data_IF_330834288963
#
_entry.id   IF_330834288963
#
_cell.length_a   1.000
_cell.length_b   1.000
_cell.length_c   1.000
_cell.angle_alpha   90.00
_cell.angle_beta   90.00
_cell.angle_gamma   90.00
#
_symmetry.space_group_name_H-M   'P 1'
#
loop_
_entity.id
_entity.type
_entity.pdbx_description
1 polymer ?
#
# COMPACT_ATOMS: atom_id res chain seq x y z
N UNK A 1 6.78 19.30 -4.43
CA UNK A 1 6.45 18.18 -3.54
C UNK A 1 7.55 17.32 -3.62
N UNK A 2 8.34 16.84 -2.64
CA UNK A 2 9.20 15.66 -2.47
C UNK A 2 8.14 14.12 -2.16
N UNK A 3 8.61 13.87 -3.67
CA UNK A 3 8.25 11.86 -3.58
C UNK A 3 8.70 11.38 -1.90
N UNK A 4 7.91 10.74 -1.50
CA UNK A 4 8.32 9.69 -0.35
C UNK A 4 9.49 8.70 -0.89
N UNK A 5 9.18 8.04 -1.54
CA UNK A 5 9.76 6.98 -2.61
C UNK A 5 10.48 7.14 -3.59
N UNK A 6 12.00 7.02 -4.63
CA UNK A 6 12.15 6.74 -5.22
C UNK A 6 11.35 6.27 -6.80
N UNK A 7 11.53 7.06 -8.26
CA UNK A 7 11.25 6.91 -9.11
C UNK A 7 11.46 5.22 -9.73
N UNK A 8 12.28 4.61 -9.51
CA UNK A 8 13.19 3.55 -9.29
C UNK A 8 11.96 2.33 -8.67
N UNK A 9 11.23 2.86 -7.70
CA UNK A 9 10.29 2.08 -6.76
C UNK A 9 9.52 2.19 -7.39
N UNK A 10 8.86 3.79 -7.92
CA UNK A 10 7.48 3.86 -7.75
C UNK A 10 7.26 2.78 -9.62
N UNK A 11 8.22 3.10 -10.03
CA UNK A 11 7.61 2.57 -12.20
C UNK A 11 8.04 1.18 -11.82
N UNK A 12 8.81 0.59 -10.91
CA UNK A 12 9.37 -0.74 -10.95
C UNK A 12 8.44 -1.86 -9.89
N UNK A 13 9.04 -2.71 -8.62
CA UNK A 13 8.57 -3.55 -8.07
C UNK A 13 6.89 -2.92 -7.55
N UNK A 14 6.85 -1.27 -6.98
CA UNK A 14 5.51 -1.24 -6.61
C UNK A 14 4.45 -0.93 -7.24
N UNK A 15 4.62 -0.61 -8.87
CA UNK A 15 3.78 -0.45 -10.12
C UNK A 15 3.27 -2.02 -10.22
N UNK A 16 4.67 -3.12 -10.29
CA UNK A 16 4.30 -4.53 -10.68
C UNK A 16 3.57 -5.06 -9.84
N UNK A 17 3.59 -4.44 -8.50
CA UNK A 17 2.72 -4.87 -7.62
C UNK A 17 0.71 -4.75 -7.78
N UNK A 18 1.25 -3.23 -7.64
CA UNK A 18 -0.22 -2.06 -8.05
C UNK A 18 -1.05 -3.16 -9.29
N UNK A 19 -0.08 -2.99 -10.14
CA UNK A 19 -0.85 -3.86 -12.10
C UNK A 19 -1.07 -5.04 -11.54
N UNK A 20 -0.40 -5.78 -10.93
CA UNK A 20 -0.84 -7.07 -10.76
C UNK A 20 -2.78 -7.27 -9.78
N UNK A 21 -2.82 -6.47 -8.73
CA UNK A 21 -3.87 -6.51 -7.91
C UNK A 21 -4.99 -5.50 -8.80
N UNK A 22 -4.47 -4.75 -9.65
CA UNK A 22 -5.25 -4.11 -10.40
C UNK A 22 -6.33 -5.04 -11.38
N UNK A 23 -5.31 -5.90 -11.99
CA UNK A 23 -6.13 -6.59 -12.88
C UNK A 23 -6.44 -8.06 -12.09
N UNK A 24 -6.42 -8.63 -11.05
CA UNK A 24 -7.23 -9.29 -10.31
C UNK A 24 -8.70 -8.68 -9.78
N UNK A 25 -8.74 -7.25 -9.32
CA UNK A 25 -10.03 -7.26 -9.05
C UNK A 25 -10.88 -6.19 -10.30
N UNK A 26 -10.65 -6.13 -11.16
CA UNK A 26 -10.85 -5.25 -12.35
C UNK A 26 -12.47 -5.93 -12.80
N UNK A 27 -12.23 -7.54 -13.01
CA UNK A 27 -13.34 -8.52 -13.09
C UNK A 27 -13.83 -9.19 -11.88
N UNK A 28 -13.51 -8.70 -10.86
CA UNK A 28 -13.53 -9.51 -9.66
C UNK A 28 -14.92 -10.07 -9.12
N UNK A 29 -15.64 -11.24 -8.76
CA UNK A 29 -16.79 -11.08 -8.60
C UNK A 29 -16.18 -12.52 -7.13
N UNK A 30 -17.95 -12.63 -6.34
CA UNK A 30 -17.68 -13.88 -5.20
C UNK A 30 -17.42 -15.23 -6.07
N UNK A 31 -16.65 -15.87 -5.39
CA UNK A 31 -15.54 -17.52 -6.11
C UNK A 31 -14.96 -16.97 -7.23
N UNK A 32 -14.61 -15.91 -7.14
CA UNK A 32 -13.53 -15.68 -8.87
C UNK A 32 -12.09 -15.25 -7.85
N UNK A 33 -11.98 -15.35 -7.12
CA UNK A 33 -9.96 -14.88 -6.96
C UNK A 33 -9.26 -16.08 -7.24
N UNK A 34 -8.53 -15.16 -8.19
CA UNK A 34 -7.28 -16.15 -8.61
C UNK A 34 -5.79 -15.75 -8.47
N UNK A 35 -6.15 -14.94 -7.84
CA UNK A 35 -4.57 -14.86 -7.14
C UNK A 35 -4.61 -13.94 -5.56
N UNK A 36 -4.40 -15.02 -5.17
CA UNK A 36 -4.23 -14.38 -3.54
C UNK A 36 -3.26 -13.65 -3.47
N UNK A 37 -1.97 -14.13 -3.89
CA UNK A 37 -0.81 -13.68 -3.67
C UNK A 37 -0.89 -12.15 -4.50
N UNK A 38 -1.40 -11.48 -5.10
CA UNK A 38 -1.58 -10.23 -5.58
C UNK A 38 -1.98 -9.57 -4.70
N UNK A 39 -3.36 -10.02 -4.10
CA UNK A 39 -3.89 -8.96 -2.76
C UNK A 39 -3.13 -8.87 -1.83
N UNK A 40 -2.71 -10.36 -0.96
CA UNK A 40 -1.33 -9.85 -0.16
C UNK A 40 0.07 -9.31 -0.35
N UNK A 41 0.30 -8.95 -2.10
CA UNK A 41 1.63 -8.21 -2.07
C UNK A 41 0.75 -6.88 -1.67
N UNK A 42 -0.07 -6.54 -2.17
CA UNK A 42 -0.73 -5.39 -1.98
C UNK A 42 -1.09 -4.94 -1.04
N UNK A 43 -1.64 -5.64 0.11
CA UNK A 43 -1.81 -5.41 1.17
C UNK A 43 -0.30 -4.68 2.27
N UNK A 44 0.24 -5.27 2.34
CA UNK A 44 1.74 -5.60 2.76
C UNK A 44 2.32 -4.14 2.10
N UNK A 45 2.45 -3.82 0.70
CA UNK A 45 2.67 -2.50 0.18
C UNK A 45 1.66 -1.27 0.75
N UNK A 46 0.88 -1.58 0.91
CA UNK A 46 0.36 -0.14 1.17
C UNK A 46 0.38 0.10 2.67
N UNK A 47 0.77 -0.87 3.58
CA UNK A 47 0.96 -1.07 4.99
C UNK A 47 1.92 -0.72 5.23
N UNK A 48 3.13 -0.77 4.44
CA UNK A 48 5.22 -0.49 4.23
C UNK A 48 4.57 1.53 4.31
N UNK A 49 3.89 1.56 3.00
CA UNK A 49 3.72 3.12 2.30
C UNK A 49 3.42 3.85 3.40
N UNK A 50 2.40 3.56 4.19
CA UNK A 50 2.16 3.95 5.18
C UNK A 50 2.87 4.02 6.24
N UNK A 51 3.62 2.95 6.77
CA UNK A 51 4.47 3.31 8.12
C UNK A 51 5.70 4.21 7.48
N UNK A 52 6.44 3.96 6.38
CA UNK A 52 7.14 5.35 5.92
C UNK A 52 6.66 6.64 5.32
N UNK A 53 5.61 6.29 5.46
CA UNK A 53 5.07 8.07 4.81
C UNK A 53 5.72 8.94 5.56
N UNK A 54 5.78 9.48 6.92
CA UNK A 54 6.64 10.43 6.92
C UNK A 54 8.09 10.68 7.31
N UNK A 55 8.67 9.42 6.76
CA UNK A 55 10.13 9.43 6.85
C UNK A 55 10.85 10.35 5.87
N UNK A 56 11.43 11.75 6.34
CA UNK A 56 11.82 12.61 5.72
C UNK A 56 13.49 13.02 5.06
N UNK A 57 13.88 12.82 6.66
CA UNK A 57 15.28 12.86 6.96
C UNK A 57 16.40 11.93 6.05
N UNK A 58 17.09 13.03 5.60
CA UNK A 58 18.47 12.61 3.91
C UNK A 58 19.31 11.67 5.00
N UNK A 59 20.14 11.00 4.83
CA UNK A 59 21.12 10.01 6.02
C UNK A 59 22.30 10.81 4.89
N UNK A 60 23.52 11.29 5.76
CA UNK A 60 24.53 11.65 6.00
C UNK A 60 25.69 10.59 5.76
N UNK A 61 26.51 10.25 4.67
CA UNK A 61 27.58 9.32 4.51
C UNK A 61 29.05 10.34 4.84
N UNK A 62 29.69 9.42 5.70
CA UNK A 62 30.93 9.85 6.36
C UNK A 62 31.92 9.57 4.94
N UNK A 63 32.72 11.01 4.63
CA UNK A 63 33.86 11.01 3.97
C UNK A 63 33.33 10.63 2.64
N UNK A 64 32.39 10.89 2.31
CA UNK A 64 31.72 10.91 0.74
C UNK A 64 31.74 13.36 0.54
N UNK A 65 32.26 13.17 -0.51
CA UNK A 65 32.84 14.86 -1.22
C UNK A 65 31.32 14.84 -2.57
N UNK A 66 30.44 14.13 -2.45
CA UNK A 66 29.21 14.78 -3.02
C UNK A 66 30.10 14.68 -4.65
N UNK A 67 28.52 14.97 -5.12
CA UNK A 67 28.61 14.58 -6.86
C UNK A 67 28.63 16.03 -8.14
N UNK A 68 28.55 17.00 -6.95
CA UNK A 68 28.31 18.34 -7.55
C UNK A 68 27.33 18.43 -8.80
N UNK A 69 26.11 17.55 -8.34
CA UNK A 69 24.75 17.71 -9.61
C UNK A 69 24.07 18.55 -9.23
N UNK A 70 23.74 19.33 -10.48
CA UNK A 70 22.63 20.19 -10.33
C UNK A 70 20.91 19.75 -9.99
N UNK A 71 20.39 20.12 -9.88
CA UNK A 71 18.67 19.56 -9.87
C UNK A 71 18.41 18.68 -10.80
N UNK A 72 18.43 19.51 -12.13
CA UNK A 72 17.90 18.95 -13.76
C UNK A 72 19.16 17.33 -13.77
N UNK A 73 19.92 17.52 -13.04
CA UNK A 73 21.17 16.22 -13.39
C UNK A 73 20.41 15.01 -12.38
N UNK A 74 19.96 15.85 -10.79
CA UNK A 74 19.51 14.23 -9.90
C UNK A 74 18.07 13.86 -10.80
N UNK A 75 17.43 14.43 -11.29
CA UNK A 75 15.82 14.08 -11.90
C UNK A 75 16.36 13.31 -13.11
N UNK A 76 17.54 13.47 -13.49
CA UNK A 76 18.19 12.64 -15.22
C UNK A 76 18.47 11.35 -14.60
N UNK A 77 19.22 11.47 -13.32
CA UNK A 77 19.87 10.16 -13.12
C UNK A 77 18.42 9.40 -12.46
N UNK A 78 17.56 10.00 -11.78
CA UNK A 78 16.55 9.23 -11.17
C UNK A 78 15.93 8.55 -11.87
N UNK A 79 15.53 9.18 -13.32
CA UNK A 79 14.68 9.20 -14.17
C UNK A 79 15.32 7.74 -14.76
N UNK A 80 16.39 7.51 -14.94
CA UNK A 80 17.57 6.30 -15.43
C UNK A 80 17.49 5.01 -14.42
N UNK A 81 16.91 5.29 -13.55
CA UNK A 81 17.01 4.64 -12.02
C UNK A 81 18.46 4.35 -11.20
N UNK A 82 19.30 5.23 -11.61
CA UNK A 82 20.46 5.98 -10.54
C UNK A 82 20.21 6.62 -9.48
N UNK A 83 20.93 6.43 -8.18
CA UNK A 83 21.05 7.24 -7.11
C UNK A 83 22.60 7.76 -6.87
N UNK A 84 21.94 9.17 -6.43
CA UNK A 84 23.17 9.75 -6.18
C UNK A 84 23.26 10.41 -4.19
N UNK A 85 24.11 11.22 -4.47
CA UNK A 85 25.02 11.97 -3.08
C UNK A 85 25.40 12.83 -3.39
N UNK A 86 24.51 14.07 -2.48
CA UNK A 86 25.04 15.26 -2.85
C UNK A 86 26.48 15.74 -2.18
N UNK A 87 26.89 17.13 -2.17
CA UNK A 87 27.75 17.46 -2.03
C UNK A 87 28.66 17.68 0.03
N UNK A 88 27.63 17.42 0.41
CA UNK A 88 27.18 17.45 2.17
C UNK A 88 27.00 15.81 2.60
N UNK A 89 27.65 14.84 1.34
CA UNK A 89 27.57 13.67 1.93
C UNK A 89 25.85 13.33 1.44
N UNK A 90 24.83 13.90 1.38
CA UNK A 90 23.50 13.90 1.98
C UNK A 90 23.04 12.28 0.89
N UNK A 91 22.65 11.53 0.89
CA UNK A 91 21.73 10.70 0.21
C UNK A 91 19.99 11.19 0.52
N UNK A 92 19.42 11.37 -0.56
CA UNK A 92 17.71 11.77 -0.28
C UNK A 92 17.20 10.45 0.18
N UNK A 93 16.58 10.80 1.57
CA UNK A 93 15.54 10.13 2.29
C UNK A 93 14.77 9.19 1.22
N UNK A 94 14.16 9.67 0.57
CA UNK A 94 13.14 8.32 -0.97
C UNK A 94 14.26 7.20 -1.34
N UNK A 95 15.50 7.31 -1.66
CA UNK A 95 16.21 6.30 -1.52
C UNK A 95 15.85 5.44 -0.68
N UNK A 96 16.48 5.34 0.95
CA UNK A 96 16.29 4.65 1.65
C UNK A 96 14.76 4.41 1.67
N UNK A 97 14.09 4.86 1.94
CA UNK A 97 12.20 4.86 1.99
C UNK A 97 11.87 3.48 0.89
N UNK A 98 12.37 4.26 -0.12
CA UNK A 98 12.48 2.98 -1.47
C UNK A 98 12.97 1.59 -1.02
N UNK A 99 14.29 1.62 -0.75
CA UNK A 99 14.70 0.31 -0.08
C UNK A 99 14.26 -0.66 0.77
N UNK A 100 13.86 0.52 1.99
CA UNK A 100 13.30 -0.46 3.29
C UNK A 100 12.04 -0.70 3.00
N UNK A 101 10.73 -0.35 1.82
CA UNK A 101 9.87 -0.79 1.59
C UNK A 101 10.30 -2.28 1.09
N UNK A 102 11.16 -1.97 -0.21
CA UNK A 102 11.32 -3.38 -0.75
C UNK A 102 11.90 -4.53 0.38
N UNK A 103 13.09 -4.58 0.93
CA UNK A 103 13.62 -5.18 2.26
C UNK A 103 12.38 -5.93 2.93
N UNK A 104 11.46 -4.89 3.68
CA UNK A 104 10.46 -5.21 4.33
C UNK A 104 9.44 -6.49 3.42
N UNK A 105 9.19 -5.79 2.51
CA UNK A 105 8.49 -6.25 1.53
C UNK A 105 9.00 -7.95 1.18
N UNK A 106 10.19 -8.50 1.27
CA UNK A 106 10.99 -9.39 0.52
C UNK A 106 10.78 -10.31 2.26
N UNK A 107 11.38 -9.58 3.55
CA UNK A 107 11.02 -10.25 4.37
C UNK A 107 9.40 -10.70 4.90
N UNK A 108 8.43 -10.23 4.39
CA UNK A 108 7.37 -10.30 5.04
C UNK A 108 6.46 -11.07 3.98
N UNK A 109 6.62 -11.22 2.91
CA UNK A 109 5.62 -11.47 1.69
C UNK A 109 5.76 -13.23 2.03
N UNK A 110 6.27 -13.83 2.67
CA UNK A 110 6.11 -15.81 2.98
C UNK A 110 5.93 -15.79 4.14
N UNK A 111 5.32 -14.94 5.05
CA UNK A 111 4.19 -14.77 5.92
C UNK A 111 3.08 -14.53 5.39
N UNK A 112 2.89 -14.23 4.23
CA UNK A 112 1.60 -13.27 3.41
C UNK A 112 1.11 -14.31 2.24
N UNK A 113 2.10 -15.03 2.21
CA UNK A 113 1.94 -16.18 1.03
C UNK A 113 0.75 -17.57 1.32
N UNK A 114 0.79 -17.56 2.92
CA UNK A 114 -0.22 -18.56 3.00
C UNK A 114 -1.59 -18.06 3.46
N UNK A 115 -1.74 -16.31 3.54
CA UNK A 115 -2.79 -15.89 3.85
C UNK A 115 -4.10 -16.36 2.74
N UNK A 116 -5.17 -16.96 3.06
CA UNK A 116 -6.55 -17.04 2.01
C UNK A 116 -7.36 -15.86 2.29
N UNK A 117 -7.49 -15.23 1.07
CA UNK A 117 -8.50 -13.89 1.20
C UNK A 117 -9.76 -14.32 0.64
N UNK A 118 -10.71 -13.80 1.18
CA UNK A 118 -12.27 -14.11 0.86
C UNK A 118 -12.92 -12.88 0.50
N UNK A 119 -13.61 -12.44 -0.29
CA UNK A 119 -14.16 -11.60 -0.54
C UNK A 119 -15.94 -11.17 -0.58
N UNK A 120 -15.70 -10.29 0.13
CA UNK A 120 -17.33 -10.38 1.01
C UNK A 120 -18.40 -8.84 -0.08
N UNK A 121 -19.23 -9.30 -0.23
CA UNK A 121 -20.07 -8.45 -1.71
C UNK A 121 -20.84 -7.61 -0.32
N UNK A 122 -21.18 -6.89 -0.32
CA UNK A 122 -22.38 -6.31 0.48
C UNK A 122 -24.03 -5.85 -0.22
N UNK A 123 -24.81 -6.52 0.67
CA UNK A 123 -26.21 -6.54 -0.14
C UNK A 123 -26.39 -4.97 -0.15
N UNK A 124 -26.07 -4.89 1.16
CA UNK A 124 -26.71 -2.88 1.95
C UNK A 124 -25.71 -2.16 2.26
N UNK A 125 -25.95 -1.01 2.52
CA UNK A 125 -24.73 -0.23 2.89
C UNK A 125 -23.03 0.07 2.07
N UNK A 126 -22.59 0.28 2.59
CA UNK A 126 -21.09 0.79 1.81
C UNK A 126 -20.05 0.58 3.13
N UNK A 127 -18.69 0.15 2.42
CA UNK A 127 -17.64 0.22 3.37
C UNK A 127 -16.32 1.25 3.51
N UNK A 128 -16.25 1.45 4.84
CA UNK A 128 -15.66 2.57 4.78
C UNK A 128 -13.90 2.04 4.50
N UNK A 129 -13.19 3.15 4.11
CA UNK A 129 -11.41 2.53 3.74
C UNK A 129 -10.77 3.70 4.93
N UNK A 130 -10.22 2.73 5.87
CA UNK A 130 -9.12 3.43 6.56
C UNK A 130 -7.58 3.65 6.01
N UNK A 131 -6.96 4.38 6.90
CA UNK A 131 -5.41 5.06 5.86
C UNK A 131 -4.56 4.11 6.03
N UNK A 132 -4.32 3.16 6.72
CA UNK A 132 -3.83 1.87 7.08
C UNK A 132 -5.29 0.95 8.32
N UNK A 133 -4.46 -0.14 7.77
CA UNK A 133 -5.28 -1.65 8.15
C UNK A 133 -4.33 -2.29 9.43
N UNK A 134 -3.01 -2.10 9.74
CA UNK A 134 -1.84 -2.82 10.62
C UNK A 134 -1.37 -3.77 9.69
N UNK A 135 -2.29 -4.94 10.88
CA UNK A 135 -1.72 -6.26 10.94
C UNK A 135 -3.32 -6.60 10.70
N UNK A 136 -4.35 -6.26 10.71
CA UNK A 136 -5.49 -6.49 10.29
C UNK A 136 -5.87 -6.64 8.37
N UNK A 137 -6.13 -7.58 8.68
CA UNK A 137 -6.55 -7.83 7.07
C UNK A 137 -7.68 -7.72 6.38
N UNK A 138 -7.94 -6.96 6.21
CA UNK A 138 -9.26 -5.96 5.50
C UNK A 138 -8.71 -5.01 4.79
N UNK A 139 -9.66 -5.58 3.56
CA UNK A 139 -9.41 -4.31 2.55
C UNK A 139 -10.39 -4.48 1.43
N UNK A 140 -11.07 -2.98 1.81
CA UNK A 140 -12.15 -2.54 1.12
C UNK A 140 -11.51 -2.34 0.16
N UNK A 141 -12.10 -2.49 -1.32
CA UNK A 141 -11.76 -1.87 -3.09
C UNK A 141 -12.77 -1.41 -3.76
N UNK A 142 -13.99 -1.55 -3.26
CA UNK A 142 -15.36 -0.57 -3.80
C UNK A 142 -16.30 -0.89 -3.01
N UNK A 143 -16.86 0.76 -2.82
CA UNK A 143 -18.36 0.30 -2.11
C UNK A 143 -18.73 -0.63 -1.87
N UNK A 144 -19.09 -1.39 -2.02
CA UNK A 144 -19.65 -2.66 -2.00
C UNK A 144 -18.50 -4.19 -1.53
N UNK A 145 -18.01 -4.09 -2.08
CA UNK A 145 -16.65 -5.31 -2.28
C UNK A 145 -15.21 -4.89 -0.97
N UNK A 146 -15.23 -5.73 -0.41
CA UNK A 146 -14.36 -6.12 0.68
C UNK A 146 -13.46 -7.54 0.46
N UNK A 147 -12.35 -7.34 0.66
CA UNK A 147 -11.15 -8.48 0.75
C UNK A 147 -11.41 -8.86 2.55
N UNK A 148 -11.38 -9.69 3.11
CA UNK A 148 -11.13 -10.26 4.10
C UNK A 148 -10.35 -11.43 4.49
N UNK A 149 -9.69 -11.81 5.74
CA UNK A 149 -9.50 -13.59 5.98
C UNK A 149 -10.05 -14.37 6.58
N UNK A 150 -10.00 -15.17 6.47
CA UNK A 150 -10.33 -16.10 7.31
C UNK A 150 -12.20 -16.88 7.78
N UNK A 151 -12.79 -16.27 6.18
CA UNK A 151 -13.96 -16.83 5.92
C UNK A 151 -13.93 -17.12 4.59
N UNK A 152 -14.92 -17.41 4.20
CA UNK A 152 -15.20 -17.59 2.80
C UNK A 152 -16.35 -16.67 1.83
N UNK A 153 -15.88 -16.52 0.36
CA UNK A 153 -16.72 -15.31 -0.15
C UNK A 153 -18.28 -15.69 0.28
N UNK A 154 -19.02 -14.42 0.27
CA UNK A 154 -20.45 -14.21 0.29
C UNK A 154 -20.98 -12.87 0.39
N UNK A 155 -22.03 -12.97 0.58
CA UNK A 155 -23.03 -11.60 0.40
C UNK A 155 -22.87 -11.21 1.56
N UNK A 156 -22.86 -10.46 2.24
CA UNK A 156 -23.13 -9.88 3.79
C UNK A 156 -24.25 -8.77 3.29
N UNK A 157 -24.36 -8.69 5.45
CA UNK A 157 -25.76 -8.01 5.32
C UNK A 157 -25.35 -6.53 6.06
N UNK A 158 -26.58 -5.57 5.82
CA UNK A 158 -25.90 -3.86 6.59
C UNK A 158 -25.04 -4.01 7.72
N UNK A 159 -25.75 -5.41 9.13
CA UNK A 159 -25.04 -5.48 10.05
C UNK A 159 -23.80 -5.75 10.31
N UNK A 160 -23.45 -6.67 9.29
CA UNK A 160 -21.99 -7.07 9.25
C UNK A 160 -21.27 -6.19 8.45
N UNK A 161 -21.48 -5.56 7.37
CA UNK A 161 -21.07 -4.00 7.44
C UNK A 161 -20.47 -2.85 8.15
N UNK A 162 -21.44 -2.75 8.68
CA UNK A 162 -21.23 -1.94 10.06
C UNK A 162 -20.22 -2.40 10.80
N UNK A 163 -20.45 -4.35 10.94
CA UNK A 163 -18.86 -4.30 11.87
C UNK A 163 -17.21 -4.97 11.35
N UNK A 164 -17.78 -4.18 9.81
CA UNK A 164 -16.16 -3.99 9.26
C UNK A 164 -15.91 -2.77 9.48
N UNK A 165 -16.67 -1.88 9.10
CA UNK A 165 -16.93 -0.34 8.92
C UNK A 165 -16.38 0.01 10.71
N UNK A 166 -17.02 -0.38 11.92
CA UNK A 166 -16.25 -0.31 12.99
C UNK A 166 -14.93 -0.67 13.16
N UNK A 167 -14.54 -2.12 12.57
CA UNK A 167 -13.07 -2.46 12.37
C UNK A 167 -12.20 -1.43 11.83
N UNK A 168 -12.56 -0.73 10.77
CA UNK A 168 -12.00 -0.15 10.08
C UNK A 168 -11.65 1.19 10.64
N UNK A 169 -12.53 2.30 11.39
CA UNK A 169 -12.39 3.25 12.26
C UNK A 169 -11.59 3.01 13.42
N UNK A 170 -11.99 1.81 14.13
CA UNK A 170 -10.86 1.06 15.25
C UNK A 170 -9.21 0.86 14.64
N UNK A 171 -9.09 0.79 13.20
CA UNK A 171 -7.61 0.79 12.64
C UNK A 171 -7.42 1.70 12.22
N UNK A 172 -8.00 2.93 11.66
CA UNK A 172 -7.37 3.78 11.43
C UNK A 172 -6.66 4.72 12.03
N UNK A 173 -5.24 4.80 11.42
CA UNK A 173 -4.37 5.97 12.06
C UNK A 173 -4.70 6.97 12.15
N UNK A 174 -5.23 7.82 10.98
CA UNK A 174 -5.35 9.46 11.12
C UNK A 174 -6.74 9.70 10.18
N UNK A 175 -7.19 8.99 9.33
CA UNK A 175 -8.84 8.89 8.74
C UNK A 175 -9.32 8.06 8.46
N UNK A 176 -10.61 7.81 7.89
CA UNK A 176 -11.09 7.07 6.92
C UNK A 176 -12.26 7.57 5.95
N UNK A 177 -12.32 7.19 4.80
CA UNK A 177 -12.86 7.63 3.08
C UNK A 177 -13.57 6.68 3.09
N UNK A 178 -15.07 7.75 1.92
CA UNK A 178 -16.10 6.42 1.65
C UNK A 178 -16.16 7.31 0.50
N UNK A 179 -17.04 6.45 -0.75
CA UNK A 179 -17.78 7.31 -1.79
C UNK A 179 -19.11 8.15 -1.39
N UNK A 180 -19.51 7.51 -0.21
CA UNK A 180 -20.78 8.48 0.59
C UNK A 180 -20.24 7.90 1.92
N UNK A 181 -20.24 8.34 2.85
CA UNK A 181 -20.39 8.57 4.29
C UNK A 181 -21.95 8.38 4.56
N UNK A 182 -23.08 8.84 4.35
CA UNK A 182 -24.18 8.45 4.27
C UNK A 182 -24.85 7.12 4.27
N UNK A 183 -24.06 6.01 3.39
CA UNK A 183 -24.31 4.93 3.14
C UNK A 183 -23.56 3.98 3.74
N UNK A 184 -22.46 4.41 4.82
CA UNK A 184 -21.63 3.38 5.69
C UNK A 184 -22.32 3.38 6.80
N UNK A 185 -22.37 1.99 7.43
CA UNK A 185 -23.10 1.93 8.46
C UNK A 185 -22.22 1.80 9.87
N UNK A 186 -22.10 2.00 10.70
CA UNK A 186 -21.63 2.02 11.72
C UNK A 186 -22.33 1.19 13.15
#
# INVERSE_FOLDING_TARGET
MSWVWDQKAENGYMKRIEDAFHHEIDCISLGSIKNNMAISEYHLLWNLRHKYQHFRSDIFLNGIDGSNLTKDNEEIIERKHGMFVRDDGAVPARFLVSFLIQRDLDKHIHSYAKIKWALLQAEEGEFLVADCYHEGAIMPISPKLCFVTMTDDRMITREEVAAINRKSLSLASKFCFAQDFEKCPL
#
